data_IF_132775562212
#
_entry.id   IF_132775562212
#
_cell.length_a   1.000
_cell.length_b   1.000
_cell.length_c   1.000
_cell.angle_alpha   90.00
_cell.angle_beta   90.00
_cell.angle_gamma   90.00
#
_symmetry.space_group_name_H-M   'P 1'
#
loop_
_entity.id
_entity.type
_entity.pdbx_description
1 polymer ?
#
# COMPACT_ATOMS: atom_id res chain seq x y z
N UNK A 1 -6.53 -22.03 -38.89
CA UNK A 1 -5.77 -22.80 -37.44
C UNK A 1 -4.21 -22.94 -37.44
N UNK A 2 -3.55 -23.01 -38.41
CA UNK A 2 -2.37 -22.95 -38.28
C UNK A 2 -1.23 -22.06 -37.88
N UNK A 3 -2.03 -21.16 -38.62
CA UNK A 3 -1.63 -19.23 -37.89
C UNK A 3 -1.46 -19.06 -37.33
N UNK A 4 -3.13 -19.47 -36.00
CA UNK A 4 -3.35 -19.28 -34.68
C UNK A 4 -2.37 -19.92 -33.40
N UNK A 5 -1.78 -21.42 -34.34
CA UNK A 5 -0.83 -22.17 -33.62
C UNK A 5 0.53 -21.43 -33.43
N UNK A 6 0.79 -20.95 -34.68
CA UNK A 6 2.16 -20.62 -34.93
C UNK A 6 2.72 -18.91 -34.47
N UNK A 7 1.20 -18.64 -34.11
CA UNK A 7 1.02 -17.07 -33.64
C UNK A 7 1.22 -17.83 -32.15
N UNK A 8 0.52 -18.72 -31.23
CA UNK A 8 0.54 -19.20 -30.06
C UNK A 8 1.84 -19.28 -29.55
N UNK A 9 2.56 -20.14 -30.44
CA UNK A 9 3.61 -21.08 -30.31
C UNK A 9 4.80 -19.72 -30.20
N UNK A 10 4.75 -18.86 -30.99
CA UNK A 10 5.95 -17.85 -31.03
C UNK A 10 5.49 -16.72 -30.04
N UNK A 11 4.47 -16.64 -29.53
CA UNK A 11 4.10 -15.95 -27.98
C UNK A 11 4.53 -16.54 -27.03
N UNK A 12 4.75 -18.18 -27.01
CA UNK A 12 5.07 -18.99 -25.72
C UNK A 12 6.60 -19.86 -25.59
N UNK A 13 6.93 -19.56 -26.95
CA UNK A 13 8.03 -19.99 -27.01
C UNK A 13 9.31 -19.40 -27.85
N UNK A 14 8.94 -18.45 -28.97
CA UNK A 14 9.51 -17.46 -29.63
C UNK A 14 10.32 -16.95 -29.29
N UNK A 15 10.55 -16.88 -27.76
CA UNK A 15 11.38 -15.41 -27.22
C UNK A 15 12.11 -16.13 -25.38
N UNK A 16 12.73 -17.14 -25.48
CA UNK A 16 12.97 -17.95 -24.72
C UNK A 16 13.79 -16.58 -24.07
N UNK A 17 14.33 -15.56 -24.64
CA UNK A 17 15.21 -14.63 -24.04
C UNK A 17 14.29 -13.50 -23.36
N UNK A 18 12.48 -13.30 -23.86
CA UNK A 18 11.97 -12.43 -23.46
C UNK A 18 11.23 -13.06 -21.63
N UNK A 19 10.85 -13.93 -21.66
CA UNK A 19 10.44 -14.41 -20.63
C UNK A 19 11.39 -14.21 -19.36
N UNK A 20 12.72 -14.92 -19.95
CA UNK A 20 13.46 -14.91 -18.58
C UNK A 20 14.04 -13.43 -18.06
N UNK A 21 14.04 -12.66 -19.22
CA UNK A 21 14.06 -10.57 -19.31
C UNK A 21 13.10 -10.47 -18.51
N UNK A 22 11.92 -11.11 -18.58
CA UNK A 22 10.69 -10.50 -18.01
C UNK A 22 10.75 -10.86 -16.19
N UNK A 23 11.27 -12.58 -15.87
CA UNK A 23 11.28 -12.99 -14.56
C UNK A 23 12.69 -12.11 -14.08
N UNK A 24 13.89 -11.85 -14.24
CA UNK A 24 14.76 -10.85 -14.27
C UNK A 24 14.71 -10.00 -13.64
N UNK A 25 14.03 -9.16 -14.59
CA UNK A 25 13.30 -7.60 -13.88
C UNK A 25 12.29 -7.77 -13.19
N UNK A 26 11.50 -8.30 -12.86
CA UNK A 26 10.51 -8.58 -11.83
C UNK A 26 11.17 -9.18 -10.18
N UNK A 27 12.57 -9.84 -10.26
CA UNK A 27 13.29 -10.87 -9.63
C UNK A 27 14.34 -9.05 -9.24
N UNK A 28 14.79 -7.98 -10.20
CA UNK A 28 15.53 -7.62 -9.16
C UNK A 28 14.24 -6.18 -8.87
N UNK A 29 13.52 -5.67 -9.73
CA UNK A 29 12.53 -4.58 -9.13
C UNK A 29 12.35 -5.19 -7.72
N UNK A 30 11.80 -6.84 -7.15
CA UNK A 30 11.33 -6.80 -6.16
C UNK A 30 12.60 -6.70 -4.73
N UNK A 31 13.42 -7.66 -5.32
CA UNK A 31 15.32 -6.98 -4.93
C UNK A 31 15.46 -5.62 -4.36
N UNK A 32 15.24 -4.40 -5.26
CA UNK A 32 15.56 -3.00 -5.27
C UNK A 32 14.52 -2.65 -4.19
N UNK A 33 13.27 -3.10 -4.32
CA UNK A 33 11.86 -2.42 -3.45
C UNK A 33 12.30 -3.02 -1.90
N UNK A 34 13.18 -4.17 -1.86
CA UNK A 34 13.35 -4.91 -0.62
C UNK A 34 14.59 -4.55 0.06
N UNK A 35 15.28 -3.61 -0.60
CA UNK A 35 16.83 -3.52 -0.27
C UNK A 35 16.05 -1.95 0.00
N UNK A 36 15.57 -1.28 -0.55
CA UNK A 36 14.68 0.69 -0.19
C UNK A 36 14.38 0.40 0.77
N UNK A 37 13.04 -0.58 0.98
CA UNK A 37 12.24 -0.57 1.88
C UNK A 37 13.17 -0.73 3.34
N UNK A 38 14.10 -1.51 3.45
CA UNK A 38 14.84 -1.90 4.43
C UNK A 38 15.38 -0.87 4.95
N UNK A 39 16.48 -0.38 3.72
CA UNK A 39 17.22 1.37 4.51
C UNK A 39 16.23 1.91 4.63
N UNK A 40 14.97 2.35 4.13
CA UNK A 40 14.01 3.38 4.68
C UNK A 40 13.74 3.17 5.74
N UNK A 41 13.63 1.74 6.19
CA UNK A 41 13.06 1.47 7.55
C UNK A 41 13.95 1.53 8.88
N UNK A 42 15.39 1.27 8.31
CA UNK A 42 16.47 1.48 9.48
C UNK A 42 17.06 2.98 9.61
N UNK A 43 16.34 3.91 8.59
CA UNK A 43 16.78 5.26 8.53
C UNK A 43 15.56 5.79 9.44
N UNK A 44 14.23 5.58 8.87
CA UNK A 44 13.20 6.17 10.15
C UNK A 44 13.52 5.66 11.20
N UNK A 45 14.04 4.66 12.17
CA UNK A 45 14.82 4.33 13.48
C UNK A 45 15.22 5.33 13.93
N UNK A 46 16.75 5.20 13.00
CA UNK A 46 17.27 5.97 13.11
C UNK A 46 16.95 7.76 13.53
N UNK A 47 15.90 8.40 12.90
CA UNK A 47 15.57 9.12 12.63
C UNK A 47 14.63 9.84 14.09
N UNK A 48 14.36 8.55 14.42
CA UNK A 48 13.10 8.18 15.92
C UNK A 48 13.65 8.23 17.13
N UNK A 49 14.60 7.53 16.54
CA UNK A 49 15.49 7.62 17.75
C UNK A 49 16.89 8.80 18.37
N UNK A 50 17.25 9.72 17.17
CA UNK A 50 17.81 10.98 16.78
C UNK A 50 16.72 12.38 16.80
N UNK A 51 15.31 12.08 16.95
CA UNK A 51 14.19 12.79 16.79
C UNK A 51 14.36 13.69 18.07
N UNK A 52 14.51 14.14 19.11
CA UNK A 52 14.68 14.75 20.05
C UNK A 52 15.81 15.45 20.07
N UNK A 53 17.57 14.98 19.58
CA UNK A 53 18.54 15.88 19.31
C UNK A 53 18.24 16.64 18.15
N UNK A 54 17.82 16.15 17.27
CA UNK A 54 17.32 16.73 15.69
C UNK A 54 16.44 17.84 16.00
N UNK A 55 15.24 17.87 16.58
CA UNK A 55 14.51 18.61 16.85
C UNK A 55 15.31 19.76 18.33
N UNK A 56 15.72 19.49 18.95
CA UNK A 56 16.83 20.54 20.01
C UNK A 56 17.32 21.18 18.74
N UNK A 57 18.02 21.01 17.52
CA UNK A 57 19.13 21.51 17.38
C UNK A 57 18.33 22.21 16.27
N UNK A 58 17.28 21.81 15.91
CA UNK A 58 16.53 22.74 14.38
C UNK A 58 15.58 23.39 14.69
N UNK A 59 15.00 23.33 16.51
CA UNK A 59 14.22 24.63 16.88
C UNK A 59 15.35 26.07 17.58
N UNK A 60 16.82 25.75 18.00
CA UNK A 60 17.72 26.52 18.29
C UNK A 60 18.07 27.70 16.99
N UNK A 61 17.97 26.86 15.81
CA UNK A 61 18.18 27.65 14.42
C UNK A 61 17.28 28.59 13.94
N UNK A 62 15.54 27.94 14.07
CA UNK A 62 14.70 28.53 13.91
C UNK A 62 14.57 29.41 14.98
N UNK A 63 14.70 29.35 15.93
CA UNK A 63 14.43 30.89 16.98
C UNK A 63 16.01 31.87 16.76
N UNK A 64 16.98 31.23 16.24
CA UNK A 64 18.37 32.49 15.75
C UNK A 64 17.35 33.06 14.64
N UNK A 65 17.02 32.16 13.74
CA UNK A 65 16.51 33.09 12.51
C UNK A 65 15.36 33.96 12.49
N UNK A 66 14.04 33.24 13.21
CA UNK A 66 12.89 34.29 12.91
C UNK A 66 12.74 34.77 14.47
N UNK A 67 13.27 34.59 15.19
CA UNK A 67 13.28 35.70 16.48
C UNK A 67 11.84 34.87 17.53
N UNK A 68 12.05 35.58 18.42
CA UNK A 68 10.75 35.25 19.63
C UNK A 68 9.36 35.28 19.34
N UNK A 69 9.54 36.36 18.51
CA UNK A 69 7.56 36.09 18.24
C UNK A 69 7.44 35.57 16.72
N UNK A 70 8.53 35.26 16.12
CA UNK A 70 8.14 34.16 14.51
C UNK A 70 8.13 33.15 15.43
N UNK A 71 9.38 32.62 15.88
CA UNK A 71 9.69 31.16 16.93
C UNK A 71 8.02 31.03 17.53
N UNK A 72 7.27 31.85 18.02
CA UNK A 72 6.03 31.71 18.51
C UNK A 72 5.01 31.04 18.05
N UNK A 73 4.76 31.95 16.68
CA UNK A 73 4.00 31.35 16.13
C UNK A 73 4.18 30.03 14.81
N UNK A 74 5.68 29.64 14.99
CA UNK A 74 6.30 28.31 14.58
C UNK A 74 5.49 27.31 15.04
N UNK A 75 5.92 27.83 16.37
CA UNK A 75 5.56 26.65 17.47
C UNK A 75 4.48 26.37 17.59
N UNK A 76 3.39 27.39 17.70
CA UNK A 76 1.61 26.60 17.45
C UNK A 76 1.70 26.40 15.84
N UNK A 77 1.90 26.80 15.01
CA UNK A 77 1.51 26.24 13.75
C UNK A 77 1.72 24.53 13.89
N UNK A 78 3.02 24.21 14.08
CA UNK A 78 3.44 22.95 14.09
C UNK A 78 2.91 22.43 15.17
N UNK A 79 2.71 22.74 16.47
CA UNK A 79 1.79 21.75 17.14
C UNK A 79 -0.21 21.69 16.67
N UNK A 80 -0.20 22.18 16.18
CA UNK A 80 -1.39 22.31 15.13
C UNK A 80 -1.37 21.22 14.49
N UNK A 81 -0.06 21.24 13.77
CA UNK A 81 -0.04 20.07 12.28
C UNK A 81 0.33 18.83 13.03
N UNK A 82 0.99 19.12 13.91
CA UNK A 82 1.16 17.07 15.09
C UNK A 82 0.39 16.55 15.50
N UNK A 83 -0.98 17.39 15.96
CA UNK A 83 -2.07 17.46 16.57
C UNK A 83 -2.98 16.57 15.14
N UNK A 84 -3.14 17.24 13.70
CA UNK A 84 -3.93 16.99 12.90
C UNK A 84 -3.04 15.55 12.53
N UNK A 85 -2.43 15.85 12.16
CA UNK A 85 -1.31 14.46 11.96
C UNK A 85 -1.75 13.44 12.99
N UNK A 86 -1.20 13.10 14.10
CA UNK A 86 -1.75 12.49 15.01
C UNK A 86 -2.91 11.72 15.08
N UNK A 87 -3.57 12.70 14.60
CA UNK A 87 -5.29 12.46 14.53
C UNK A 87 -5.92 11.70 13.46
N UNK A 88 -5.10 11.99 12.25
CA UNK A 88 -5.10 11.35 11.01
C UNK A 88 -4.57 10.10 10.95
N UNK A 89 -3.75 9.60 11.39
CA UNK A 89 -2.71 8.42 11.37
C UNK A 89 -3.06 7.26 12.04
N UNK A 90 -4.22 8.16 13.83
CA UNK A 90 -5.20 6.94 14.13
C UNK A 90 -6.09 6.75 13.30
N UNK A 91 -6.60 7.63 13.16
CA UNK A 91 -8.26 7.13 11.94
C UNK A 91 -7.57 6.26 10.70
N UNK A 92 -6.30 6.46 9.78
CA UNK A 92 -5.75 5.75 9.18
C UNK A 92 -6.15 4.04 9.82
N UNK A 93 -4.95 4.64 10.75
CA UNK A 93 -5.01 2.77 11.53
C UNK A 93 -5.95 2.27 11.30
N UNK A 94 -7.11 2.64 12.37
CA UNK A 94 -8.40 2.00 12.49
C UNK A 94 -8.78 1.41 11.18
N UNK A 95 -8.70 2.46 10.04
CA UNK A 95 -9.28 2.03 8.87
C UNK A 95 -8.67 1.09 8.35
N UNK A 96 -7.34 1.14 8.43
CA UNK A 96 -6.81 -0.21 7.86
C UNK A 96 -7.20 -1.32 8.06
N UNK A 97 -7.14 -1.58 9.40
CA UNK A 97 -7.59 -2.61 10.17
C UNK A 97 -9.15 -2.89 10.04
N UNK A 98 -10.12 -2.32 10.12
CA UNK A 98 -11.28 -2.15 9.23
C UNK A 98 -11.43 -2.93 7.75
N UNK A 99 -10.66 -2.35 6.66
CA UNK A 99 -10.92 -2.58 5.78
C UNK A 99 -9.92 -3.44 5.56
N UNK A 100 -9.12 -4.19 6.02
CA UNK A 100 -8.49 -5.57 5.87
C UNK A 100 -8.99 -6.56 6.72
N UNK A 101 -9.83 -6.45 7.92
CA UNK A 101 -10.97 -7.45 8.23
C UNK A 101 -11.79 -7.81 7.00
N UNK A 102 -12.54 -6.25 6.37
CA UNK A 102 -13.74 -6.88 5.84
C UNK A 102 -13.37 -7.14 4.44
N UNK A 103 -12.33 -7.29 3.99
CA UNK A 103 -12.01 -7.91 2.67
C UNK A 103 -11.73 -9.15 3.09
N UNK A 104 -11.11 -9.40 4.06
CA UNK A 104 -10.28 -10.83 3.84
C UNK A 104 -11.82 -11.40 4.52
N UNK A 105 -12.63 -11.17 5.01
CA UNK A 105 -14.08 -12.19 5.93
C UNK A 105 -14.18 -12.42 4.03
N UNK A 106 -15.00 -10.97 3.84
CA UNK A 106 -15.71 -11.11 2.25
C UNK A 106 -14.87 -11.99 1.53
N UNK A 107 -13.82 -12.02 1.31
CA UNK A 107 -13.23 -12.54 -0.27
C UNK A 107 -13.10 -14.57 0.95
N UNK A 108 -12.89 -14.62 2.09
CA UNK A 108 -13.26 -16.01 2.74
C UNK A 108 -14.39 -16.37 2.47
N UNK A 109 -15.62 -15.95 2.40
CA UNK A 109 -17.31 -15.84 2.27
C UNK A 109 -17.29 -16.51 0.84
N UNK A 110 -16.75 -15.74 -0.26
CA UNK A 110 -16.84 -15.92 -1.48
C UNK A 110 -15.87 -17.01 -2.24
N UNK A 111 -14.95 -17.67 -1.04
CA UNK A 111 -14.12 -18.79 -1.77
C UNK A 111 -13.24 -18.84 -2.19
N UNK A 112 -12.28 -17.17 -2.05
CA UNK A 112 -11.32 -17.04 -2.64
C UNK A 112 -9.77 -17.81 -1.74
N UNK A 113 -9.26 -18.18 -2.22
CA UNK A 113 -8.30 -18.62 -1.63
C UNK A 113 -7.29 -17.30 -1.23
N UNK A 114 -6.89 -17.71 0.03
CA UNK A 114 -5.55 -17.30 0.47
C UNK A 114 -6.70 -15.52 0.78
N UNK A 115 -7.46 -15.48 0.83
CA UNK A 115 -8.51 -14.59 1.10
C UNK A 115 -7.75 -14.04 2.92
N UNK A 116 -7.53 -14.36 3.74
CA UNK A 116 -7.26 -13.70 4.80
C UNK A 116 -5.52 -12.94 4.56
N UNK A 117 -4.67 -13.30 3.78
CA UNK A 117 -3.68 -12.93 3.05
C UNK A 117 -3.79 -11.73 2.54
N UNK A 118 -4.78 -11.79 1.42
CA UNK A 118 -5.08 -10.64 0.91
C UNK A 118 -5.92 -9.27 1.79
N UNK A 119 -6.18 -9.98 3.01
CA UNK A 119 -6.88 -8.98 3.61
C UNK A 119 -5.93 -8.30 4.49
N UNK A 120 -4.69 -8.99 5.17
CA UNK A 120 -4.05 -8.54 5.89
C UNK A 120 -2.44 -7.29 4.88
N UNK A 121 -2.84 -8.17 3.68
CA UNK A 121 -2.03 -6.98 2.81
C UNK A 121 -2.48 -5.61 2.20
N UNK A 122 -4.03 -6.36 2.12
CA UNK A 122 -4.85 -4.55 1.96
C UNK A 122 -4.81 -3.98 2.96
N UNK A 123 -4.76 -4.46 4.32
CA UNK A 123 -4.92 -3.48 5.39
C UNK A 123 -3.71 -2.55 5.90
N UNK A 124 -2.40 -3.75 5.59
CA UNK A 124 -1.12 -3.26 5.73
C UNK A 124 -1.00 -1.82 4.43
N UNK A 125 -1.14 -2.30 2.80
CA UNK A 125 -1.29 -1.33 1.77
C UNK A 125 -2.09 -0.08 2.23
N UNK A 126 -3.90 -0.23 2.87
CA UNK A 126 -4.15 0.99 3.77
C UNK A 126 -4.06 1.89 4.38
N UNK A 127 -2.19 1.76 4.96
CA UNK A 127 -2.05 2.11 5.65
C UNK A 127 -1.05 3.73 4.73
N UNK A 128 -1.65 3.62 3.44
CA UNK A 128 -0.89 4.82 2.86
C UNK A 128 -2.36 5.09 2.04
N UNK A 129 -2.95 5.95 1.76
CA UNK A 129 -3.91 5.92 0.77
C UNK A 129 -4.14 5.87 -0.94
N UNK A 130 -5.09 4.67 -0.96
CA UNK A 130 -5.12 4.33 -2.38
C UNK A 130 -4.23 3.08 -2.76
N UNK A 131 -3.47 2.38 -1.97
CA UNK A 131 -2.55 1.41 -2.01
C UNK A 131 -3.37 0.43 -1.74
N UNK A 132 -3.92 0.31 -0.42
CA UNK A 132 -4.90 -1.07 -0.40
C UNK A 132 -6.07 -0.91 -1.21
N UNK A 133 -6.72 -0.34 -1.66
CA UNK A 133 -7.68 -0.49 -2.45
C UNK A 133 -6.61 -1.59 -4.09
N UNK A 134 -5.70 -1.10 -4.17
CA UNK A 134 -4.99 -1.71 -5.73
C UNK A 134 -4.56 -3.19 -5.24
N UNK A 135 -3.91 -3.29 -4.32
CA UNK A 135 -3.71 -4.25 -3.31
C UNK A 135 -4.14 -5.21 -3.72
N UNK A 136 -5.70 -4.76 -2.99
CA UNK A 136 -6.96 -5.98 -2.78
C UNK A 136 -6.97 -6.15 -4.53
N UNK A 137 -7.10 -5.41 -5.49
CA UNK A 137 -7.45 -5.98 -6.69
C UNK A 137 -6.82 -6.43 -7.19
N UNK A 138 -5.19 -6.39 -7.07
CA UNK A 138 -4.11 -7.17 -7.99
C UNK A 138 -4.07 -8.72 -7.30
N UNK A 139 -4.24 -9.00 -6.33
CA UNK A 139 -3.90 -9.86 -5.17
C UNK A 139 -5.08 -10.83 -6.11
N UNK A 140 -6.26 -10.21 -5.76
CA UNK A 140 -7.65 -11.04 -6.10
C UNK A 140 -7.63 -11.85 -7.30
N UNK A 141 -7.49 -10.42 -8.37
CA UNK A 141 -6.86 -10.88 -9.83
C UNK A 141 -6.10 -12.13 -10.13
N UNK A 142 -4.75 -12.11 -9.97
CA UNK A 142 -3.89 -12.64 -9.79
C UNK A 142 -4.53 -14.46 -9.10
N UNK A 143 -4.86 -14.46 -7.64
CA UNK A 143 -5.09 -16.06 -7.20
C UNK A 143 -6.14 -16.61 -8.13
N UNK A 144 -7.72 -15.67 -8.49
CA UNK A 144 -8.22 -15.94 -8.91
C UNK A 144 -8.06 -16.33 -10.90
N UNK A 145 -7.46 -15.92 -11.40
CA UNK A 145 -6.81 -16.29 -12.67
C UNK A 145 -5.80 -17.63 -12.22
N UNK A 146 -5.06 -17.57 -11.91
CA UNK A 146 -4.51 -18.50 -11.40
C UNK A 146 -4.87 -19.78 -10.97
N UNK A 147 -6.10 -19.84 -10.57
CA UNK A 147 -7.04 -21.11 -10.21
C UNK A 147 -8.01 -20.89 -11.36
N UNK A 148 -7.98 -20.29 -12.23
CA UNK A 148 -9.13 -20.44 -13.68
C UNK A 148 -10.44 -20.23 -13.09
N UNK A 149 -10.62 -19.47 -12.13
CA UNK A 149 -12.40 -19.67 -11.44
C UNK A 149 -12.60 -17.30 -11.34
N UNK A 150 -12.64 -17.66 -12.85
CA UNK A 150 -13.10 -16.29 -13.26
C UNK A 150 -14.61 -16.26 -12.84
N UNK A 151 -15.65 -16.98 -12.55
CA UNK A 151 -16.78 -16.40 -11.85
C UNK A 151 -16.61 -16.29 -10.60
N UNK A 152 -15.15 -16.90 -9.62
CA UNK A 152 -15.21 -16.35 -8.07
C UNK A 152 -14.52 -14.84 -8.68
N UNK A 153 -13.73 -14.71 -9.54
CA UNK A 153 -13.50 -13.31 -9.68
C UNK A 153 -14.54 -12.29 -9.98
N UNK A 154 -15.48 -12.31 -11.08
CA UNK A 154 -16.55 -11.66 -11.27
C UNK A 154 -17.23 -11.11 -9.83
N UNK A 155 -17.64 -12.10 -8.96
CA UNK A 155 -18.24 -12.14 -7.41
C UNK A 155 -17.36 -11.22 -6.33
N UNK A 156 -16.45 -11.36 -6.43
CA UNK A 156 -15.00 -10.76 -5.31
C UNK A 156 -14.60 -9.72 -6.08
N UNK A 157 -14.68 -9.09 -7.25
CA UNK A 157 -14.70 -8.05 -7.48
C UNK A 157 -15.60 -6.92 -7.11
N UNK A 158 -16.32 -7.46 -7.48
CA UNK A 158 -18.40 -6.96 -7.12
C UNK A 158 -18.45 -6.60 -5.89
N UNK A 159 -17.58 -7.55 -4.87
CA UNK A 159 -17.78 -7.45 -3.36
C UNK A 159 -16.51 -6.39 -2.73
N UNK A 160 -15.38 -6.28 -3.68
CA UNK A 160 -14.61 -5.61 -3.69
C UNK A 160 -14.96 -4.02 -3.87
N UNK A 161 -15.62 -3.64 -4.85
CA UNK A 161 -16.42 -2.69 -5.28
C UNK A 161 -17.03 -2.03 -4.28
N UNK A 162 -17.56 -3.35 -3.03
CA UNK A 162 -19.29 -2.60 -2.70
C UNK A 162 -18.23 -2.01 -1.42
N UNK A 163 -17.10 -2.77 -1.16
CA UNK A 163 -15.98 -2.45 0.27
C UNK A 163 -15.52 -1.08 -0.17
N UNK A 164 -15.03 -1.06 -1.32
CA UNK A 164 -14.33 0.62 -1.57
C UNK A 164 -15.41 1.81 -1.30
N UNK A 165 -16.34 1.65 -1.72
CA UNK A 165 -17.28 2.17 -1.96
C UNK A 165 -18.08 2.57 -0.54
N UNK A 166 -18.49 1.61 0.72
CA UNK A 166 -18.18 1.83 1.96
C UNK A 166 -17.32 2.48 2.70
N UNK A 167 -16.17 2.18 2.57
CA UNK A 167 -14.88 2.73 2.77
C UNK A 167 -14.44 3.89 2.43
N UNK A 168 -15.38 4.80 1.36
CA UNK A 168 -15.20 6.03 0.95
C UNK A 168 -16.01 6.97 1.40
N UNK A 169 -17.04 6.41 1.30
CA UNK A 169 -18.36 7.40 2.14
C UNK A 169 -18.52 6.98 3.10
N UNK A 170 -18.21 6.30 4.15
CA UNK A 170 -18.68 6.04 5.88
C UNK A 170 -17.44 6.05 6.50
N UNK A 171 -16.44 5.16 6.26
CA UNK A 171 -15.32 5.15 7.41
C UNK A 171 -14.54 6.73 6.52
N UNK A 172 -14.43 6.70 5.54
CA UNK A 172 -13.41 8.04 5.07
C UNK A 172 -14.56 9.15 4.37
N UNK A 173 -15.45 9.49 5.26
CA UNK A 173 -16.05 11.07 4.63
C UNK A 173 -15.33 12.14 3.99
N UNK A 174 -14.93 12.45 3.00
CA UNK A 174 -14.36 13.79 2.44
C UNK A 174 -15.07 14.94 2.90
#
# INVERSE_FOLDING_TARGET
VNAALEHAETFVFGDGDGLGQTLTKGVTAVRNAASTTLFAAIFAVYLMVDAPHLASYWNGVLRSLMGERGYGRFAEFRADVVFAFTGYMRGQFIDAVLVGLMVGVSLTVVGVDFAPVIGIATGIGNLIPYIGPIVSYVLTVAVCVVNGDIGRLVVAAAVLLVIQFVDGQVINPK
#
